data_IF_785621784555
#
_entry.id   IF_785621784555
#
_cell.length_a   1.000
_cell.length_b   1.000
_cell.length_c   1.000
_cell.angle_alpha   90.00
_cell.angle_beta   90.00
_cell.angle_gamma   90.00
#
_symmetry.space_group_name_H-M   'P 1'
#
loop_
_entity.id
_entity.type
_entity.pdbx_description
1 polymer ?
#
# COMPACT_ATOMS: atom_id res chain seq x y z
N UNK A 1 24.28 -1.49 2.06
CA UNK A 1 23.48 -2.47 3.22
C UNK A 1 22.42 -3.39 2.32
N UNK A 2 22.89 -4.24 2.58
CA UNK A 2 22.14 -5.63 2.05
C UNK A 2 20.17 -6.00 2.50
N UNK A 3 19.95 -5.86 1.32
CA UNK A 3 17.94 -5.93 1.45
C UNK A 3 17.85 -7.23 1.14
N UNK A 4 17.22 -8.27 1.63
CA UNK A 4 16.52 -9.10 1.55
C UNK A 4 14.79 -8.64 0.80
N UNK A 5 14.55 -9.49 -0.27
CA UNK A 5 13.05 -9.43 -0.51
C UNK A 5 12.23 -10.61 -0.49
N UNK A 6 11.46 -10.58 0.20
CA UNK A 6 10.45 -11.84 0.29
C UNK A 6 9.34 -11.13 -0.68
N UNK A 7 9.50 -12.25 -1.07
CA UNK A 7 8.54 -12.21 -2.72
C UNK A 7 9.21 -11.26 -3.93
N UNK A 8 10.40 -11.10 -3.83
CA UNK A 8 11.39 -10.09 -5.23
C UNK A 8 11.10 -10.43 -6.26
N UNK A 9 10.74 -11.93 -6.93
CA UNK A 9 10.64 -12.40 -7.78
C UNK A 9 8.30 -12.01 -8.18
N UNK A 10 8.07 -11.42 -7.31
CA UNK A 10 6.88 -11.36 -7.21
C UNK A 10 6.52 -10.07 -7.95
N UNK A 11 5.07 -9.59 -8.19
CA UNK A 11 5.05 -8.45 -9.82
C UNK A 11 5.00 -7.43 -9.03
N UNK A 12 5.14 -6.52 -7.62
CA UNK A 12 5.75 -5.48 -6.79
C UNK A 12 6.73 -6.05 -6.55
N UNK A 13 7.75 -7.26 -6.74
CA UNK A 13 9.17 -7.47 -5.84
C UNK A 13 10.24 -7.08 -6.89
N UNK A 14 9.54 -7.52 -8.18
CA UNK A 14 10.23 -7.25 -9.40
C UNK A 14 10.37 -6.00 -9.59
N UNK A 15 9.74 -4.94 -9.83
CA UNK A 15 9.61 -3.06 -9.35
C UNK A 15 11.17 -2.95 -8.03
N UNK A 16 10.32 -3.72 -7.18
CA UNK A 16 11.51 -2.86 -5.91
C UNK A 16 12.68 -3.53 -6.38
N UNK A 17 13.26 -4.56 -7.04
CA UNK A 17 14.39 -4.85 -7.14
C UNK A 17 15.01 -4.39 -7.93
N UNK A 18 14.73 -3.59 -9.23
CA UNK A 18 14.81 -3.02 -10.23
C UNK A 18 14.94 -1.53 -9.54
N UNK A 19 14.33 -1.11 -8.87
CA UNK A 19 14.12 0.67 -8.05
C UNK A 19 15.64 0.52 -7.36
N UNK A 20 15.77 -0.75 -6.45
CA UNK A 20 16.69 -0.73 -5.67
C UNK A 20 18.54 -0.60 -6.42
N UNK A 21 18.66 -1.41 -7.21
CA UNK A 21 19.82 -1.73 -8.01
C UNK A 21 20.11 -0.16 -8.97
N UNK A 22 19.02 0.14 -9.34
CA UNK A 22 19.05 1.48 -10.24
C UNK A 22 19.53 2.47 -9.42
N UNK A 23 18.81 3.17 -8.33
CA UNK A 23 18.95 3.95 -7.87
C UNK A 23 19.74 4.19 -6.25
N UNK A 24 20.52 3.01 -5.88
CA UNK A 24 21.17 2.70 -4.71
C UNK A 24 22.64 1.58 -4.99
N UNK A 25 23.04 2.12 -3.70
CA UNK A 25 24.49 1.23 -3.81
C UNK A 25 24.37 -0.22 -3.07
N UNK A 26 22.88 -0.09 -2.66
CA UNK A 26 22.44 -1.64 -1.83
C UNK A 26 22.73 -2.07 -3.15
N UNK A 27 22.91 -3.73 -2.29
CA UNK A 27 22.59 -5.25 -2.66
C UNK A 27 21.28 -5.40 -2.29
N UNK A 28 21.11 -6.83 -3.05
CA UNK A 28 19.70 -7.61 -2.66
C UNK A 28 19.84 -8.80 -2.42
N UNK A 29 18.59 -9.51 -1.77
CA UNK A 29 18.90 -11.20 -1.30
C UNK A 29 17.21 -11.29 -2.29
N UNK A 30 17.12 -12.23 -2.98
CA UNK A 30 15.88 -12.25 -3.74
C UNK A 30 15.12 -13.40 -3.63
N UNK A 31 14.55 -13.43 -2.23
CA UNK A 31 13.80 -14.55 -1.28
C UNK A 31 12.62 -14.94 -2.02
N UNK A 32 11.96 -16.24 -2.06
CA UNK A 32 10.94 -17.16 -2.02
C UNK A 32 10.75 -18.31 -1.59
N UNK A 33 9.35 -19.13 -1.82
CA UNK A 33 9.04 -20.35 -1.75
C UNK A 33 9.69 -21.24 -3.11
N UNK A 34 10.09 -20.75 -4.62
CA UNK A 34 10.52 -21.03 -5.45
C UNK A 34 11.70 -20.58 -5.82
N UNK A 35 13.00 -21.47 -5.95
CA UNK A 35 14.43 -21.27 -5.36
C UNK A 35 14.38 -21.26 -7.49
N UNK A 36 13.90 -21.51 -8.10
CA UNK A 36 14.19 -21.51 -9.45
C UNK A 36 13.62 -20.13 -10.10
N UNK A 37 12.85 -19.55 -9.83
CA UNK A 37 12.40 -18.26 -9.79
C UNK A 37 13.16 -17.40 -9.36
N UNK A 38 13.41 -17.34 -8.57
CA UNK A 38 14.86 -16.45 -7.88
C UNK A 38 15.85 -16.43 -8.80
N UNK A 39 16.72 -17.72 -9.41
CA UNK A 39 17.45 -17.64 -9.77
C UNK A 39 17.21 -17.41 -11.57
N UNK A 40 16.07 -17.70 -11.97
CA UNK A 40 15.57 -16.91 -13.14
C UNK A 40 15.48 -15.12 -13.04
N UNK A 41 14.64 -14.93 -11.89
CA UNK A 41 15.15 -13.62 -12.04
C UNK A 41 15.92 -13.10 -11.58
N UNK A 42 17.18 -13.51 -10.88
CA UNK A 42 18.56 -12.81 -10.90
C UNK A 42 19.01 -12.81 -12.24
N UNK A 43 19.23 -14.19 -13.51
CA UNK A 43 19.96 -14.12 -14.66
C UNK A 43 19.09 -12.94 -15.31
N UNK A 44 17.58 -12.55 -15.29
CA UNK A 44 16.95 -11.47 -15.91
C UNK A 44 17.28 -9.73 -15.45
N UNK A 45 18.33 -9.46 -14.18
CA UNK A 45 18.60 -8.70 -13.48
C UNK A 45 19.88 -8.42 -14.04
N UNK A 46 21.12 -9.63 -13.70
CA UNK A 46 22.20 -9.31 -14.00
C UNK A 46 23.24 -9.07 -15.33
N UNK A 47 21.77 -8.70 -16.16
CA UNK A 47 22.07 -8.07 -17.67
C UNK A 47 22.34 -6.55 -17.88
N UNK A 48 21.67 -5.98 -16.67
CA UNK A 48 21.68 -4.46 -17.03
C UNK A 48 22.30 -3.77 -15.10
N UNK A 49 22.67 -4.58 -14.14
CA UNK A 49 23.20 -4.44 -12.95
C UNK A 49 24.05 -5.60 -12.37
N UNK A 50 25.01 -4.87 -11.66
CA UNK A 50 26.09 -5.97 -11.24
C UNK A 50 25.94 -7.06 -10.40
N UNK A 51 26.20 -7.98 -11.14
CA UNK A 51 25.85 -9.76 -10.27
C UNK A 51 26.29 -9.76 -9.09
N UNK A 52 27.26 -9.01 -8.25
CA UNK A 52 28.01 -8.71 -7.48
C UNK A 52 26.65 -8.09 -6.01
N UNK A 53 25.85 -7.62 -6.96
CA UNK A 53 24.68 -7.49 -5.74
C UNK A 53 23.50 -8.05 -5.69
N UNK A 54 23.50 -8.98 -6.72
CA UNK A 54 22.08 -9.76 -6.64
C UNK A 54 22.64 -11.18 -6.10
N UNK A 55 22.06 -11.59 -5.07
CA UNK A 55 22.18 -13.12 -4.37
C UNK A 55 20.70 -13.35 -4.76
N UNK A 56 20.17 -14.82 -4.09
CA UNK A 56 19.15 -15.57 -4.03
C UNK A 56 18.96 -16.75 -3.04
N UNK A 57 17.94 -16.42 -2.46
CA UNK A 57 17.71 -17.50 -1.22
C UNK A 57 16.63 -18.13 -1.56
N UNK A 58 16.32 -19.03 -0.40
CA UNK A 58 14.51 -19.77 0.04
C UNK A 58 14.01 -19.45 0.90
N UNK A 59 13.10 -18.76 1.08
CA UNK A 59 12.19 -17.85 2.40
C UNK A 59 10.77 -19.04 1.99
N UNK A 60 10.66 -19.62 3.16
CA UNK A 60 8.92 -20.46 3.49
C UNK A 60 8.01 -19.17 4.75
N UNK A 61 7.73 -18.75 4.73
CA UNK A 61 6.87 -17.97 5.56
C UNK A 61 6.60 -18.52 6.64
N UNK A 62 5.99 -19.40 6.32
CA UNK A 62 5.19 -20.53 7.02
C UNK A 62 6.31 -20.90 8.36
N UNK A 63 7.54 -21.17 7.98
CA UNK A 63 8.45 -21.55 9.01
C UNK A 63 9.63 -20.52 9.50
N UNK A 64 9.29 -20.26 10.60
CA UNK A 64 10.09 -19.17 11.31
C UNK A 64 11.73 -18.99 11.30
N UNK A 65 11.91 -20.80 11.61
CA UNK A 65 13.63 -21.05 10.73
C UNK A 65 14.11 -20.82 9.78
N UNK A 66 12.91 -20.91 8.70
CA UNK A 66 13.34 -20.05 7.30
C UNK A 66 13.54 -18.97 7.06
N UNK A 67 12.77 -18.38 7.74
CA UNK A 67 12.82 -16.22 7.61
C UNK A 67 14.25 -16.05 8.23
N UNK A 68 14.57 -16.72 9.76
CA UNK A 68 15.51 -16.49 10.45
C UNK A 68 16.80 -16.23 9.55
N UNK A 69 16.89 -17.80 9.10
CA UNK A 69 18.44 -18.35 8.42
C UNK A 69 18.63 -17.40 7.23
N UNK A 70 17.67 -16.45 6.73
CA UNK A 70 17.71 -16.17 5.64
C UNK A 70 17.98 -14.29 6.05
N UNK A 71 17.10 -13.78 6.79
CA UNK A 71 17.29 -12.25 7.69
C UNK A 71 18.34 -12.14 8.26
N UNK A 72 19.37 -13.62 8.60
CA UNK A 72 20.35 -13.47 9.09
C UNK A 72 21.63 -12.71 8.42
N UNK A 73 20.95 -13.23 7.02
CA UNK A 73 22.33 -12.36 5.93
C UNK A 73 21.82 -10.80 5.46
N UNK A 74 20.98 -10.39 5.81
CA UNK A 74 20.85 -8.89 5.86
C UNK A 74 20.54 -7.57 6.67
N UNK A 75 20.73 -6.67 6.22
CA UNK A 75 20.24 -5.31 7.26
C UNK A 75 19.16 -4.69 7.15
N UNK A 76 18.68 -5.08 6.16
CA UNK A 76 16.77 -4.85 5.96
C UNK A 76 16.08 -5.77 5.49
N UNK A 77 14.81 -5.76 6.19
CA UNK A 77 13.93 -6.84 4.94
C UNK A 77 12.84 -6.32 4.48
N UNK A 78 12.75 -6.56 3.19
CA UNK A 78 11.31 -6.21 2.35
C UNK A 78 10.58 -6.75 2.48
N UNK A 79 9.10 -7.20 2.56
CA UNK A 79 8.00 -8.15 2.46
C UNK A 79 7.42 -7.64 1.43
N UNK A 80 7.18 -8.05 -0.03
CA UNK A 80 6.26 -7.79 -1.37
C UNK A 80 5.82 -9.30 -1.85
N UNK A 81 5.76 -10.10 -0.74
CA UNK A 81 4.42 -11.39 -1.04
C UNK A 81 3.62 -11.56 -0.26
N UNK A 82 2.85 -11.87 -0.90
CA UNK A 82 1.13 -12.24 -0.11
C UNK A 82 1.44 -13.13 1.08
N UNK A 83 1.97 -12.87 2.38
CA UNK A 83 2.60 -13.71 3.29
C UNK A 83 1.48 -12.72 4.88
N UNK A 84 0.69 -12.57 4.62
CA UNK A 84 -0.23 -11.86 5.91
C UNK A 84 -0.62 -12.81 6.98
N UNK A 85 -0.63 -14.29 6.38
CA UNK A 85 -1.54 -14.92 7.67
C UNK A 85 -0.41 -15.36 8.28
N UNK A 86 1.24 -15.41 7.76
CA UNK A 86 2.23 -15.37 8.34
C UNK A 86 2.80 -14.42 9.28
N UNK A 87 2.25 -12.85 9.69
CA UNK A 87 3.05 -12.20 10.13
C UNK A 87 3.38 -12.78 11.49
N UNK A 88 2.99 -13.53 12.54
CA UNK A 88 3.72 -13.75 13.71
C UNK A 88 4.65 -14.47 13.40
N UNK A 89 5.01 -15.14 12.39
CA UNK A 89 6.54 -15.60 11.92
C UNK A 89 7.38 -14.56 11.39
N UNK A 90 6.98 -13.66 10.92
CA UNK A 90 7.70 -12.78 10.36
C UNK A 90 8.12 -11.84 11.86
N UNK A 91 7.35 -11.29 12.54
CA UNK A 91 7.56 -10.61 13.79
C UNK A 91 8.44 -11.64 14.40
N UNK A 92 8.17 -12.52 14.72
CA UNK A 92 9.22 -13.68 15.54
C UNK A 92 10.43 -13.51 14.92
N UNK A 93 10.70 -14.21 13.60
CA UNK A 93 12.08 -13.69 13.25
C UNK A 93 13.22 -12.69 13.17
N UNK A 94 11.96 -11.16 13.08
CA UNK A 94 12.40 -10.03 13.45
C UNK A 94 12.86 -9.81 14.50
N UNK A 95 12.42 -10.44 15.51
CA UNK A 95 12.60 -9.81 16.96
C UNK A 95 13.92 -10.19 17.28
N UNK A 96 14.47 -11.54 16.80
CA UNK A 96 15.41 -12.28 16.81
C UNK A 96 16.58 -12.15 16.32
N UNK A 97 16.42 -11.38 15.12
CA UNK A 97 17.64 -11.40 13.73
C UNK A 97 17.54 -9.50 14.30
N UNK A 98 16.73 -8.45 14.54
CA UNK A 98 17.18 -7.37 15.21
C UNK A 98 16.93 -6.40 13.84
N UNK A 99 16.20 -7.24 12.67
CA UNK A 99 16.22 -6.85 11.12
C UNK A 99 15.79 -5.29 11.25
N UNK A 100 15.75 -4.63 10.77
CA UNK A 100 14.95 -3.16 10.41
C UNK A 100 14.16 -4.22 9.37
N UNK A 101 12.66 -3.19 8.92
CA UNK A 101 11.48 -4.45 8.38
C UNK A 101 10.70 -3.17 7.42
N UNK A 102 10.23 -2.98 6.15
CA UNK A 102 9.26 -2.69 5.60
C UNK A 102 8.54 -3.75 5.12
N UNK A 103 7.36 -3.33 4.66
CA UNK A 103 6.19 -4.40 3.95
C UNK A 103 5.42 -3.39 3.12
N UNK A 104 4.72 -4.06 1.76
CA UNK A 104 3.46 -3.56 0.59
C UNK A 104 2.17 -4.40 1.01
N UNK A 105 2.47 -5.12 2.53
CA UNK A 105 0.80 -5.93 2.90
C UNK A 105 -0.18 -4.99 3.29
N UNK A 106 -1.42 -4.93 2.98
CA UNK A 106 -2.49 -4.70 3.50
C UNK A 106 -2.28 -4.64 4.77
N UNK A 107 -3.09 -3.68 5.20
CA UNK A 107 -3.94 -3.21 6.70
C UNK A 107 -4.96 -4.72 7.00
N UNK A 108 -4.39 -5.27 7.88
CA UNK A 108 -5.64 -6.50 9.22
C UNK A 108 -5.45 -5.92 10.19
N UNK A 109 -6.98 -6.55 11.10
CA UNK A 109 -6.91 -6.24 12.28
C UNK A 109 -5.95 -6.97 13.01
N UNK A 110 -5.43 -8.37 12.59
CA UNK A 110 -4.96 -9.31 12.84
C UNK A 110 -3.54 -8.96 12.97
N UNK A 111 -2.96 -7.96 11.76
CA UNK A 111 -1.64 -8.06 11.14
C UNK A 111 -1.05 -6.49 12.36
N UNK A 112 -2.42 -5.56 12.81
CA UNK A 112 -1.58 -4.44 12.76
C UNK A 112 -1.62 -4.57 14.68
N UNK A 113 -2.66 -5.38 15.22
CA UNK A 113 -2.92 -5.59 16.75
C UNK A 113 -1.55 -6.26 17.18
N UNK A 114 -1.24 -7.32 16.95
CA UNK A 114 0.66 -7.97 16.25
C UNK A 114 1.71 -7.12 16.32
N UNK A 115 1.34 -6.54 15.22
CA UNK A 115 2.39 -5.27 15.26
C UNK A 115 2.76 -4.42 16.68
N UNK A 116 1.44 -3.36 16.95
CA UNK A 116 1.38 -2.90 17.48
C UNK A 116 1.76 -3.36 19.46
N UNK A 117 1.10 -4.80 19.59
CA UNK A 117 1.64 -5.18 20.73
C UNK A 117 2.92 -5.40 20.70
N UNK A 118 4.10 -5.50 19.95
CA UNK A 118 5.23 -5.70 19.62
C UNK A 118 5.73 -4.36 19.17
N UNK A 119 5.38 -2.97 19.76
CA UNK A 119 6.02 -1.97 19.32
C UNK A 119 6.61 -1.49 20.16
N UNK A 120 6.91 -1.90 21.75
CA UNK A 120 7.76 -1.69 22.58
C UNK A 120 9.24 -2.49 22.56
N UNK A 121 8.66 -3.54 21.99
CA UNK A 121 9.97 -4.43 21.88
C UNK A 121 10.84 -4.06 20.67
N UNK A 122 10.33 -3.82 19.71
CA UNK A 122 10.58 -2.92 18.30
C UNK A 122 11.77 -1.93 19.16
N UNK A 123 11.06 -0.76 19.19
CA UNK A 123 12.11 0.32 20.01
C UNK A 123 13.35 -0.02 21.22
N UNK A 124 12.96 -1.17 21.88
CA UNK A 124 14.11 -1.79 22.83
C UNK A 124 14.82 -2.25 21.67
N UNK A 125 14.68 -2.53 20.89
CA UNK A 125 15.65 -3.50 20.13
C UNK A 125 16.70 -2.81 18.91
N UNK A 126 16.14 -1.72 19.15
CA UNK A 126 16.56 -0.12 17.72
C UNK A 126 16.07 -0.47 16.51
N UNK A 127 14.64 -1.45 16.19
CA UNK A 127 14.11 -1.81 15.08
C UNK A 127 13.09 -0.77 14.34
N UNK A 128 13.42 -0.15 13.14
CA UNK A 128 12.79 0.49 12.13
C UNK A 128 11.69 -0.42 11.85
N UNK A 129 10.72 -0.32 12.44
CA UNK A 129 9.44 -1.27 11.55
C UNK A 129 8.62 -0.35 10.69
N UNK A 130 8.32 -0.44 9.28
CA UNK A 130 7.72 0.13 8.58
C UNK A 130 6.29 -0.89 8.09
N UNK A 131 5.62 -0.43 8.43
CA UNK A 131 3.99 -1.42 8.01
C UNK A 131 3.23 -0.31 7.07
N UNK A 132 2.72 -1.04 5.76
CA UNK A 132 1.57 -0.52 5.11
C UNK A 132 2.01 0.40 4.09
N UNK A 133 3.03 -0.03 3.47
CA UNK A 133 3.63 0.64 2.23
C UNK A 133 2.83 0.41 0.91
N UNK A 134 3.34 1.40 -0.30
CA UNK A 134 2.78 1.71 -1.49
C UNK A 134 1.63 2.21 -1.72
N UNK A 135 0.69 1.91 -2.58
CA UNK A 135 -0.49 2.90 -2.94
C UNK A 135 -1.67 3.11 -2.24
N UNK A 136 -2.31 1.85 -1.41
CA UNK A 136 -3.27 1.78 -0.61
C UNK A 136 -2.88 0.60 0.27
N UNK A 137 -3.01 0.46 1.46
CA UNK A 137 -2.02 1.87 2.46
C UNK A 137 -1.02 2.37 2.11
N UNK A 138 -0.53 3.86 2.15
CA UNK A 138 0.61 4.07 2.37
C UNK A 138 1.06 5.55 1.31
N UNK A 139 0.06 5.48 0.43
CA UNK A 139 -0.26 7.02 -0.30
C UNK A 139 -1.07 7.75 0.68
N UNK A 140 -2.35 7.66 1.00
CA UNK A 140 -3.11 8.24 1.66
C UNK A 140 -3.10 9.65 2.48
N UNK A 141 -2.51 9.20 3.91
CA UNK A 141 -2.45 9.91 4.86
C UNK A 141 -0.67 10.97 4.37
N UNK A 142 -0.21 10.62 3.63
CA UNK A 142 0.98 11.01 2.60
C UNK A 142 0.95 12.60 2.32
N UNK A 143 -0.42 12.40 1.36
CA UNK A 143 -1.23 13.13 0.43
C UNK A 143 -1.57 14.43 1.09
N UNK A 144 -2.56 13.51 2.58
CA UNK A 144 -2.85 14.91 3.39
C UNK A 144 -2.45 15.64 4.09
N UNK A 145 -0.83 14.87 4.79
CA UNK A 145 -0.07 15.50 5.37
C UNK A 145 0.58 16.41 4.23
N UNK A 146 1.14 16.12 2.95
CA UNK A 146 1.85 17.44 1.84
C UNK A 146 0.65 18.48 1.69
N UNK A 147 -0.72 18.23 1.89
CA UNK A 147 -1.84 19.31 1.48
C UNK A 147 -1.53 20.22 3.23
N UNK A 148 -1.66 19.56 4.10
CA UNK A 148 -1.74 20.56 5.37
C UNK A 148 -0.45 21.25 5.49
N UNK A 149 0.66 20.74 5.03
CA UNK A 149 1.85 21.65 4.87
C UNK A 149 1.55 23.05 4.16
N UNK A 150 0.67 22.86 3.64
CA UNK A 150 0.25 24.60 2.45
C UNK A 150 -0.73 24.58 3.13
N UNK A 151 -1.94 24.62 3.93
CA UNK A 151 -2.93 25.67 4.54
C UNK A 151 -2.43 25.65 5.75
N UNK A 152 -2.72 27.39 5.94
CA UNK A 152 -2.63 27.98 7.97
C UNK A 152 -4.25 26.77 8.09
N UNK A 153 -5.21 26.52 8.30
CA UNK A 153 -5.84 25.72 8.76
C UNK A 153 -6.63 24.87 7.18
N UNK A 154 -6.33 23.08 7.71
CA UNK A 154 -7.05 22.45 6.62
C UNK A 154 -8.36 21.53 7.50
N UNK A 155 -9.66 22.46 6.64
CA UNK A 155 -11.26 22.12 7.07
C UNK A 155 -11.20 20.54 7.21
N UNK A 156 -10.72 19.83 5.18
CA UNK A 156 -11.30 19.11 4.96
C UNK A 156 -10.29 18.28 4.04
N UNK A 157 -10.08 16.86 3.78
CA UNK A 157 -8.86 15.99 3.15
C UNK A 157 -9.05 14.73 2.87
N UNK A 158 -10.14 14.81 1.88
CA UNK A 158 -10.40 13.26 1.36
C UNK A 158 -9.64 12.63 0.23
N UNK A 159 -9.29 11.29 0.32
CA UNK A 159 -8.52 10.61 -0.89
C UNK A 159 -9.99 9.71 -1.65
N UNK A 160 -9.70 10.09 -2.85
CA UNK A 160 -10.78 9.14 -3.44
C UNK A 160 -9.86 8.27 -4.69
N UNK A 161 -9.82 7.33 -4.68
CA UNK A 161 -9.10 6.02 -5.58
C UNK A 161 -10.19 5.33 -6.69
N UNK A 162 -9.67 5.29 -7.82
CA UNK A 162 -9.75 4.53 -9.12
C UNK A 162 -9.20 3.22 -9.09
N UNK A 163 -9.60 2.16 -9.40
CA UNK A 163 -8.79 1.14 -9.76
C UNK A 163 -9.44 0.43 -11.09
N UNK A 164 -9.01 1.08 -12.13
CA UNK A 164 -9.38 0.46 -13.46
C UNK A 164 -8.23 -0.16 -14.11
N UNK A 165 -7.78 -1.68 -13.74
CA UNK A 165 -6.81 -2.22 -14.02
C UNK A 165 -7.11 -3.59 -14.78
N UNK A 166 -5.91 -4.14 -15.73
CA UNK A 166 -5.96 -5.14 -16.63
C UNK A 166 -5.99 -6.46 -15.72
N UNK A 167 -7.47 -6.76 -15.22
CA UNK A 167 -7.22 -7.70 -14.00
C UNK A 167 -7.13 -9.22 -14.95
N UNK A 168 -6.93 -9.30 -16.11
CA UNK A 168 -6.52 -10.54 -16.76
C UNK A 168 -5.01 -11.11 -16.39
N UNK A 169 -3.99 -10.52 -16.40
CA UNK A 169 -2.88 -9.98 -15.89
C UNK A 169 -2.61 -10.39 -14.47
N UNK A 170 -3.42 -9.18 -13.50
CA UNK A 170 -3.08 -9.40 -11.83
C UNK A 170 -3.45 -10.51 -11.35
N UNK A 171 -4.70 -10.93 -11.57
CA UNK A 171 -5.01 -12.18 -10.46
C UNK A 171 -4.07 -13.50 -10.61
N UNK A 172 -2.77 -13.53 -10.53
CA UNK A 172 -1.95 -14.66 -11.28
C UNK A 172 -1.72 -15.71 -10.06
N UNK A 173 -1.69 -15.33 -8.78
CA UNK A 173 -1.73 -15.80 -7.71
C UNK A 173 -2.90 -16.34 -7.19
N UNK A 174 -3.29 -17.70 -6.41
CA UNK A 174 -4.27 -17.75 -5.34
C UNK A 174 -4.21 -17.41 -4.12
N UNK A 175 -2.96 -17.03 -3.82
CA UNK A 175 -3.16 -16.37 -2.27
C UNK A 175 -3.27 -14.86 -2.44
N UNK A 176 -3.01 -13.98 -3.36
CA UNK A 176 -3.26 -12.41 -3.70
C UNK A 176 -5.11 -12.63 -4.02
N UNK A 177 -5.50 -13.24 -4.32
CA UNK A 177 -7.13 -13.25 -4.72
C UNK A 177 -8.14 -13.76 -3.00
N UNK A 178 -6.82 -14.77 -2.11
CA UNK A 178 -7.92 -14.99 -1.40
C UNK A 178 -7.53 -13.29 -0.33
N UNK A 179 -6.34 -13.06 -0.09
CA UNK A 179 -6.18 -11.75 0.42
C UNK A 179 -7.42 -10.46 -0.08
N UNK A 180 -7.29 -10.51 -1.33
CA UNK A 180 -8.46 -9.78 -2.01
C UNK A 180 -9.80 -9.69 -1.27
N UNK A 181 -9.95 -11.38 -1.26
CA UNK A 181 -11.45 -11.69 -0.45
C UNK A 181 -11.60 -11.00 0.66
N UNK A 182 -10.30 -11.34 1.65
CA UNK A 182 -10.11 -10.96 2.99
C UNK A 182 -10.95 -9.43 3.21
N UNK A 183 -10.41 -8.54 2.64
CA UNK A 183 -10.54 -7.27 2.27
C UNK A 183 -12.29 -7.01 2.65
N UNK A 184 -13.23 -8.14 1.51
CA UNK A 184 -14.46 -7.78 1.86
C UNK A 184 -14.77 -8.27 2.74
N UNK A 185 -14.22 -8.80 4.04
CA UNK A 185 -15.01 -9.43 5.24
C UNK A 185 -13.90 -8.66 6.37
N UNK A 186 -13.18 -7.92 6.11
CA UNK A 186 -12.95 -7.29 6.65
C UNK A 186 -12.94 -5.75 6.53
N UNK A 187 -13.95 -5.55 5.70
CA UNK A 187 -14.25 -3.58 5.36
C UNK A 187 -14.94 -3.08 6.20
N UNK A 188 -14.34 -1.78 6.72
CA UNK A 188 -14.79 -0.73 7.32
C UNK A 188 -14.80 0.67 6.45
N UNK A 189 -16.12 0.97 6.90
CA UNK A 189 -16.66 2.24 6.03
C UNK A 189 -16.10 3.76 6.92
N UNK A 190 -15.83 3.00 7.95
CA UNK A 190 -15.82 4.10 9.40
C UNK A 190 -14.76 5.47 8.11
N UNK A 191 -14.96 6.87 8.83
CA UNK A 191 -14.14 7.77 7.99
C UNK A 191 -14.37 8.89 9.69
N UNK A 192 -13.68 9.63 9.26
CA UNK A 192 -13.23 10.95 10.37
C UNK A 192 -14.56 11.92 9.38
N UNK A 193 -15.72 12.45 10.18
CA UNK A 193 -16.27 13.65 9.67
C UNK A 193 -17.31 14.06 11.03
N UNK A 194 -17.05 15.20 10.70
CA UNK A 194 -17.73 16.41 11.67
C UNK A 194 -17.04 15.94 12.78
N UNK A 195 -15.50 16.01 12.96
CA UNK A 195 -14.82 15.81 13.65
C UNK A 195 -14.72 14.53 14.89
N UNK A 196 -15.44 13.69 13.87
CA UNK A 196 -15.75 12.60 14.56
C UNK A 196 -15.68 11.12 14.22
N UNK A 197 -14.67 10.09 14.33
CA UNK A 197 -14.92 8.46 13.94
C UNK A 197 -16.10 8.15 13.83
N UNK A 198 -16.74 7.88 12.04
CA UNK A 198 -18.19 7.42 11.94
C UNK A 198 -18.06 6.63 11.16
N UNK A 199 -18.87 4.80 11.22
CA UNK A 199 -19.39 4.15 10.61
C UNK A 199 -20.19 5.00 9.41
N UNK A 200 -20.00 5.24 7.96
CA UNK A 200 -20.16 5.47 7.19
C UNK A 200 -21.76 4.20 6.62
N UNK A 201 -22.77 4.80 5.82
CA UNK A 201 -23.50 3.67 5.29
C UNK A 201 -23.44 4.05 3.57
N UNK A 202 -23.80 2.75 2.45
CA UNK A 202 -23.53 3.20 1.20
C UNK A 202 -23.96 4.11 0.50
N UNK A 203 -25.05 4.95 1.56
CA UNK A 203 -25.52 6.28 0.46
C UNK A 203 -24.83 7.26 0.98
N UNK A 204 -23.98 7.41 1.68
CA UNK A 204 -23.06 8.14 2.74
C UNK A 204 -21.74 8.35 1.14
N UNK A 205 -21.75 7.94 0.14
CA UNK A 205 -20.56 7.70 -0.90
C UNK A 205 -20.40 9.30 -1.24
N UNK A 206 -19.02 9.63 -1.45
CA UNK A 206 -18.77 10.94 -1.80
C UNK A 206 -18.24 10.83 -3.95
N UNK A 207 -18.46 11.61 -4.07
CA UNK A 207 -18.02 11.52 -5.71
C UNK A 207 -16.83 12.41 -5.94
N UNK A 208 -16.25 11.58 -6.78
CA UNK A 208 -14.64 12.27 -7.02
C UNK A 208 -14.78 12.15 -8.45
N UNK A 209 -13.97 13.24 -9.33
CA UNK A 209 -13.75 13.62 -10.74
C UNK A 209 -12.73 12.58 -10.73
N UNK A 210 -12.35 11.87 -11.35
CA UNK A 210 -10.89 11.45 -11.66
C UNK A 210 -10.47 11.71 -13.74
N UNK A 211 -11.36 12.76 -14.18
CA UNK A 211 -10.93 13.74 -15.30
C UNK A 211 -11.17 12.66 -16.46
N UNK A 212 -11.21 13.39 -17.61
CA UNK A 212 -11.54 12.22 -18.44
C UNK A 212 -10.13 11.14 -18.85
N UNK A 213 -10.63 9.93 -19.16
CA UNK A 213 -11.79 9.34 -19.62
C UNK A 213 -12.91 8.53 -18.65
N UNK A 214 -12.73 8.90 -17.23
CA UNK A 214 -12.84 7.77 -16.51
C UNK A 214 -14.30 8.93 -15.75
N UNK A 215 -14.79 10.05 -15.73
CA UNK A 215 -15.30 10.94 -15.03
C UNK A 215 -15.70 10.98 -13.74
N UNK A 216 -16.76 11.16 -13.56
CA UNK A 216 -16.98 11.23 -12.11
C UNK A 216 -17.84 10.13 -11.44
N UNK A 217 -17.33 9.49 -10.45
CA UNK A 217 -17.31 8.54 -9.63
C UNK A 217 -17.87 8.31 -8.67
N UNK A 218 -18.74 7.29 -8.41
CA UNK A 218 -19.18 7.37 -6.79
C UNK A 218 -18.41 6.35 -5.89
N UNK A 219 -17.62 6.91 -4.68
CA UNK A 219 -16.59 6.01 -4.39
C UNK A 219 -17.43 5.77 -2.60
N UNK A 220 -17.15 4.90 -1.86
CA UNK A 220 -17.60 4.24 -0.79
C UNK A 220 -16.06 4.44 0.29
N UNK A 221 -16.68 4.95 1.67
CA UNK A 221 -15.05 4.90 2.75
C UNK A 221 -14.56 3.44 2.86
N UNK A 222 -13.40 3.56 2.97
CA UNK A 222 -12.55 2.56 3.68
C UNK A 222 -11.77 2.78 4.64
N UNK A 223 -12.02 2.53 5.72
CA UNK A 223 -11.12 2.81 6.89
C UNK A 223 -9.42 2.32 7.01
N UNK A 224 -8.69 3.75 6.59
CA UNK A 224 -6.89 3.48 6.83
C UNK A 224 -6.36 3.79 8.04
N UNK A 225 -5.76 2.63 8.46
CA UNK A 225 -5.27 2.74 10.05
C UNK A 225 -4.39 4.26 9.83
N UNK A 226 -3.72 4.37 8.83
CA UNK A 226 -2.72 5.52 8.30
C UNK A 226 -3.43 7.20 8.65
N UNK A 227 -4.71 7.26 8.96
CA UNK A 227 -5.70 8.20 8.98
C UNK A 227 -5.61 8.63 10.17
N UNK A 228 -5.68 7.94 10.96
CA UNK A 228 -5.97 7.92 12.63
C UNK A 228 -5.23 9.05 13.40
N UNK A 229 -4.03 9.28 13.03
CA UNK A 229 -3.12 10.61 13.85
C UNK A 229 -4.03 11.59 13.06
N UNK A 230 -4.21 12.14 11.98
CA UNK A 230 -4.28 13.00 11.68
C UNK A 230 -5.37 14.14 12.14
N UNK A 231 -5.83 13.94 12.70
CA UNK A 231 -7.11 14.65 13.40
C UNK A 231 -6.70 15.21 14.47
N UNK A 232 -5.52 14.49 15.06
CA UNK A 232 -4.86 14.61 16.46
C UNK A 232 -3.52 15.71 15.99
N UNK A 233 -2.41 15.64 14.84
CA UNK A 233 -1.65 16.18 13.86
C UNK A 233 -2.42 17.92 13.68
N UNK A 234 -4.08 17.78 13.05
CA UNK A 234 -4.73 18.79 12.43
C UNK A 234 -5.43 19.23 13.35
N UNK A 235 -6.02 19.88 14.24
CA UNK A 235 -6.66 19.86 15.10
C UNK A 235 -8.00 21.01 14.24
N UNK A 236 -7.74 21.70 13.16
CA UNK A 236 -8.77 21.96 12.32
C UNK A 236 -9.28 21.16 11.18
N UNK A 237 -8.91 19.97 11.00
CA UNK A 237 -9.56 18.87 10.30
C UNK A 237 -10.63 18.49 10.50
N UNK A 238 -11.99 19.18 10.15
CA UNK A 238 -12.94 18.52 10.51
C UNK A 238 -13.64 17.28 10.26
N UNK A 239 -13.13 17.03 8.45
CA UNK A 239 -13.61 15.49 7.89
C UNK A 239 -12.34 15.21 6.89
N UNK A 240 -11.93 13.83 7.29
CA UNK A 240 -10.79 12.73 6.25
C UNK A 240 -11.54 11.36 6.13
N UNK A 241 -11.17 11.28 5.14
CA UNK A 241 -10.94 9.67 4.70
C UNK A 241 -10.91 9.23 3.49
N UNK A 242 -10.71 7.74 3.50
CA UNK A 242 -10.06 7.32 2.15
C UNK A 242 -11.20 6.54 1.63
N UNK A 243 -11.33 6.66 0.11
CA UNK A 243 -12.77 6.36 -0.58
C UNK A 243 -12.41 5.79 -2.11
N UNK A 244 -12.49 4.80 -1.73
CA UNK A 244 -12.59 3.58 -3.10
C UNK A 244 -14.09 3.64 -4.05
N UNK A 245 -14.00 3.31 -5.46
CA UNK A 245 -14.50 3.77 -6.62
C UNK A 245 -14.83 2.24 -6.71
N UNK A 246 -15.69 1.93 -7.43
CA UNK A 246 -16.35 0.36 -7.98
C UNK A 246 -15.34 0.04 -8.88
N UNK A 247 -15.59 -1.35 -9.07
CA UNK A 247 -14.59 -1.46 -10.76
C UNK A 247 -15.53 -1.58 -11.63
N UNK A 248 -16.70 -2.11 -12.16
CA UNK A 248 -17.59 -1.97 -12.95
C UNK A 248 -18.67 -2.30 -13.01
N UNK A 249 -19.81 -1.53 -13.69
CA UNK A 249 -21.52 -2.33 -13.20
C UNK A 249 -21.45 -3.77 -12.53
N UNK A 250 -21.42 -4.84 -13.45
CA UNK A 250 -21.81 -5.86 -13.48
C UNK A 250 -21.05 -6.10 -11.66
N UNK A 251 -19.94 -6.37 -11.79
CA UNK A 251 -19.07 -6.36 -10.65
C UNK A 251 -20.00 -6.01 -9.52
N UNK A 252 -19.90 -4.68 -9.11
CA UNK A 252 -20.38 -3.58 -7.92
C UNK A 252 -21.69 -3.73 -7.91
N UNK A 253 -23.04 -4.04 -8.78
CA UNK A 253 -24.12 -4.10 -8.77
C UNK A 253 -24.48 -5.61 -8.32
N UNK A 254 -23.99 -6.59 -8.68
CA UNK A 254 -24.38 -8.21 -8.80
C UNK A 254 -23.33 -8.86 -7.67
N UNK A 255 -22.01 -8.76 -7.93
CA UNK A 255 -21.28 -9.66 -7.77
C UNK A 255 -20.95 -9.60 -6.30
N UNK A 256 -20.56 -7.62 -6.15
CA UNK A 256 -19.75 -7.33 -5.12
C UNK A 256 -20.95 -7.70 -3.89
N UNK A 257 -22.16 -7.20 -4.16
CA UNK A 257 -23.17 -7.37 -2.89
C UNK A 257 -23.59 -9.10 -2.71
N UNK A 258 -23.24 -9.73 -3.67
CA UNK A 258 -23.29 -11.70 -2.97
C UNK A 258 -22.29 -11.68 -2.33
N UNK A 259 -20.77 -11.22 -2.87
CA UNK A 259 -19.80 -11.43 -1.92
C UNK A 259 -19.86 -11.14 -0.63
N UNK A 260 -20.45 -9.76 -0.02
CA UNK A 260 -20.26 -9.34 1.21
C UNK A 260 -21.54 -10.01 1.98
N UNK A 261 -22.15 -10.39 1.04
CA UNK A 261 -23.32 -11.26 1.77
C UNK A 261 -22.81 -12.79 2.43
N UNK A 262 -21.74 -13.10 1.50
CA UNK A 262 -21.59 -14.41 1.99
C UNK A 262 -20.24 -14.54 2.29
N UNK A 263 -18.96 -13.69 2.20
CA UNK A 263 -18.76 -13.44 3.54
C UNK A 263 -18.62 -13.84 4.61
N UNK A 264 -19.17 -12.99 5.15
CA UNK A 264 -20.40 -12.92 6.34
C UNK A 264 -21.05 -14.04 6.97
N UNK A 265 -21.06 -15.13 5.96
CA UNK A 265 -22.08 -16.17 6.11
C UNK A 265 -21.32 -17.51 6.54
N UNK A 266 -20.11 -17.91 5.47
CA UNK A 266 -19.26 -19.15 4.86
C UNK A 266 -17.96 -18.57 5.15
N UNK A 267 -17.37 -19.34 5.53
CA UNK A 267 -15.68 -19.30 5.67
C UNK A 267 -15.01 -19.48 4.44
N UNK A 268 -13.95 -18.82 4.03
CA UNK A 268 -13.23 -18.42 3.08
C UNK A 268 -13.22 -19.57 2.31
N UNK A 269 -12.71 -20.58 2.33
CA UNK A 269 -12.61 -22.06 1.50
C UNK A 269 -13.63 -22.24 1.03
N UNK A 270 -15.17 -22.38 1.54
CA UNK A 270 -16.43 -21.98 0.79
C UNK A 270 -17.01 -21.28 -0.24
N UNK A 271 -15.89 -20.00 -0.21
CA UNK A 271 -15.92 -19.10 -1.28
C UNK A 271 -15.59 -19.43 -3.01
N UNK A 272 -14.84 -20.65 -2.89
CA UNK A 272 -14.19 -20.62 -4.39
C UNK A 272 -15.03 -20.44 -5.46
N UNK A 273 -16.20 -20.91 -5.45
CA UNK A 273 -17.62 -20.25 -6.58
C UNK A 273 -17.64 -19.10 -6.99
N UNK A 274 -18.17 -17.92 -5.70
CA UNK A 274 -18.38 -16.82 -5.91
C UNK A 274 -16.96 -15.93 -6.14
N UNK A 275 -15.95 -16.70 -5.90
CA UNK A 275 -14.24 -16.05 -5.86
C UNK A 275 -14.00 -16.37 -7.49
N UNK A 276 -14.17 -17.32 -8.27
CA UNK A 276 -14.57 -17.63 -9.48
C UNK A 276 -15.11 -16.61 -10.16
N UNK A 277 -16.28 -16.31 -9.86
CA UNK A 277 -17.88 -15.49 -10.61
C UNK A 277 -16.93 -13.96 -10.62
N UNK A 278 -16.34 -13.55 -9.41
CA UNK A 278 -15.49 -12.35 -9.06
C UNK A 278 -14.33 -12.10 -10.21
N UNK A 279 -13.32 -12.55 -10.50
CA UNK A 279 -12.10 -13.18 -11.30
C UNK A 279 -12.82 -13.12 -12.48
N UNK A 280 -13.99 -13.83 -12.87
CA UNK A 280 -14.59 -13.23 -14.62
C UNK A 280 -15.34 -12.28 -14.47
N UNK A 281 -15.68 -12.04 -13.58
CA UNK A 281 -16.60 -10.47 -13.92
C UNK A 281 -15.48 -9.75 -14.00
N UNK A 282 -14.58 -8.99 -13.49
CA UNK A 282 -13.40 -8.44 -13.75
C UNK A 282 -12.26 -8.48 -14.84
N UNK A 283 -12.67 -9.63 -15.15
CA UNK A 283 -11.76 -10.06 -16.67
C UNK A 283 -12.96 -9.31 -17.50
N UNK A 284 -13.91 -9.82 -17.55
CA UNK A 284 -14.79 -9.43 -18.51
C UNK A 284 -15.56 -8.14 -19.22
N UNK A 285 -15.29 -7.42 -17.93
CA UNK A 285 -16.17 -5.82 -18.00
C UNK A 285 -15.04 -5.18 -17.51
N UNK A 286 -13.82 -5.07 -17.28
CA UNK A 286 -13.11 -4.51 -17.63
C UNK A 286 -12.54 -3.77 -18.36
N UNK A 287 -12.37 -2.52 -18.89
CA UNK A 287 -12.06 -2.23 -20.34
C UNK A 287 -11.01 -0.93 -20.42
N UNK A 288 -10.05 -1.18 -21.27
CA UNK A 288 -9.17 0.39 -21.09
C UNK A 288 -9.97 1.62 -21.61
N UNK A 289 -9.33 2.96 -21.01
CA UNK A 289 -7.68 2.65 -20.86
C UNK A 289 -7.10 2.63 -19.35
N UNK A 290 -6.64 1.09 -18.85
CA UNK A 290 -6.65 1.16 -18.05
C UNK A 290 -5.36 2.57 -16.57
N UNK A 291 -5.70 2.16 -15.27
CA UNK A 291 -5.24 3.30 -14.73
C UNK A 291 -5.35 2.80 -13.15
N UNK A 292 -4.79 3.53 -12.48
CA UNK A 292 -4.90 3.69 -11.05
C UNK A 292 -4.50 4.85 -10.64
N UNK A 293 -5.54 5.26 -9.71
CA UNK A 293 -5.55 6.69 -9.44
C UNK A 293 -5.88 6.76 -8.37
N UNK A 294 -4.65 7.71 -7.26
CA UNK A 294 -5.05 8.08 -5.76
C UNK A 294 -5.16 9.82 -6.26
N UNK A 295 -6.30 10.60 -5.77
CA UNK A 295 -6.78 11.64 -5.80
C UNK A 295 -7.03 12.12 -4.47
N UNK A 296 -6.13 13.31 -3.73
CA UNK A 296 -6.88 14.30 -2.79
C UNK A 296 -7.32 14.96 -3.26
N UNK A 297 -8.49 15.60 -2.57
CA UNK A 297 -9.47 16.99 -2.67
C UNK A 297 -9.19 17.70 -1.06
N UNK A 298 -8.56 18.46 -1.32
CA UNK A 298 -8.12 18.88 0.07
C UNK A 298 -8.86 20.70 0.41
N UNK A 299 -9.78 21.41 1.36
CA UNK A 299 -10.09 22.68 1.20
C UNK A 299 -9.55 22.96 3.07
N UNK A 300 -9.12 24.43 2.70
CA UNK A 300 -8.80 25.30 3.51
C UNK A 300 -8.65 26.07 3.73
N UNK A 301 -7.94 26.90 4.73
CA UNK A 301 -7.74 28.35 4.68
C UNK A 301 -6.06 28.65 4.65
N UNK A 302 -6.12 29.30 3.52
CA UNK A 302 -4.74 30.07 3.04
C UNK A 302 -4.68 31.77 3.12
N UNK A 303 -3.97 32.77 3.76
CA UNK A 303 -3.63 33.60 3.78
C UNK A 303 -5.05 34.48 3.71
N UNK A 304 -6.07 33.93 4.66
CA UNK A 304 -7.33 34.37 5.06
C UNK A 304 -8.50 34.11 4.00
N UNK A 305 -8.04 33.52 2.77
CA UNK A 305 -8.75 33.11 2.04
C UNK A 305 -8.85 31.64 1.65
N UNK A 306 -10.36 30.91 1.70
CA UNK A 306 -10.74 29.87 1.47
C UNK A 306 -10.21 29.26 0.11
N UNK A 307 -9.09 27.75 0.46
CA UNK A 307 -8.93 27.53 -0.85
C UNK A 307 -8.93 26.25 -1.19
N UNK A 308 -8.84 25.56 -2.40
CA UNK A 308 -8.77 23.80 -2.67
C UNK A 308 -7.94 23.67 -3.09
N UNK A 309 -7.43 22.77 -2.93
CA UNK A 309 -5.86 21.67 -3.42
C UNK A 309 -6.69 20.44 -3.82
N UNK A 310 -6.24 19.81 -5.20
CA UNK A 310 -6.05 19.04 -5.78
C UNK A 310 -4.76 17.97 -6.17
N UNK A 311 -4.68 17.05 -5.41
CA UNK A 311 -3.33 15.95 -5.76
C UNK A 311 -3.70 14.78 -6.53
N UNK A 312 -2.82 14.80 -7.93
CA UNK A 312 -3.53 13.75 -8.15
C UNK A 312 -2.10 12.94 -7.89
N UNK A 313 -2.04 11.38 -8.02
CA UNK A 313 -0.60 10.13 -8.63
C UNK A 313 -1.05 9.07 -9.11
N UNK A 314 -0.58 9.03 -9.93
CA UNK A 314 -1.38 8.05 -11.36
C UNK A 314 -0.26 7.12 -12.02
N UNK A 315 -0.74 6.17 -12.37
CA UNK A 315 -0.15 4.64 -13.29
C UNK A 315 -0.64 4.26 -13.84
N UNK A 316 -0.51 3.73 -15.27
CA UNK A 316 -1.17 2.58 -15.71
C UNK A 316 -1.45 1.31 -15.34
N UNK A 317 0.09 0.21 -14.54
CA UNK A 317 0.64 -0.43 -13.55
C UNK A 317 0.29 -0.34 -11.96
N UNK A 318 -0.44 -1.12 -11.87
CA UNK A 318 -0.95 -0.86 -10.07
C UNK A 318 -0.03 -1.07 -9.45
N UNK A 319 0.69 -2.17 -10.04
CA UNK A 319 2.13 -2.89 -8.39
C UNK A 319 3.25 -1.91 -9.03
N UNK A 320 3.22 -1.47 -10.24
CA UNK A 320 4.62 -0.22 -10.20
C UNK A 320 3.84 1.13 -9.29
N UNK A 321 3.04 1.12 -8.96
CA UNK A 321 2.37 2.50 -7.82
C UNK A 321 2.12 2.05 -6.49
N UNK A 322 2.44 0.97 -6.38
CA UNK A 322 2.81 0.21 -5.56
C UNK A 322 4.49 -0.06 -5.20
N UNK A 323 5.16 -0.13 -6.28
CA UNK A 323 6.50 -0.83 -5.60
C UNK A 323 7.45 0.87 -5.67
N UNK A 324 6.50 2.10 -5.96
CA UNK A 324 7.48 3.52 -6.05
C UNK A 324 7.31 4.04 -5.34
N UNK A 325 6.16 4.29 -4.06
CA UNK A 325 6.27 4.53 -2.99
C UNK A 325 6.82 3.75 -2.10
N UNK A 326 6.46 2.46 -1.79
CA UNK A 326 7.62 1.94 -0.81
C UNK A 326 9.43 2.06 -0.94
N UNK A 327 9.48 2.13 -2.22
CA UNK A 327 11.11 2.28 -2.38
C UNK A 327 11.11 4.23 -2.11
N UNK A 328 10.22 5.03 -2.37
CA UNK A 328 10.38 6.49 -1.81
C UNK A 328 10.80 6.30 -0.59
N UNK A 329 9.78 5.46 0.21
CA UNK A 329 10.15 5.15 1.73
C UNK A 329 11.49 4.87 1.77
N UNK A 330 11.48 3.71 1.43
CA UNK A 330 13.10 3.39 1.65
C UNK A 330 14.33 4.14 1.02
N UNK A 331 13.84 4.75 0.23
CA UNK A 331 14.93 5.86 -0.09
C UNK A 331 15.26 6.95 0.68
N UNK A 332 14.42 7.53 1.32
CA UNK A 332 14.25 7.91 2.91
C UNK A 332 15.33 7.51 3.79
N UNK A 333 14.85 6.42 4.47
CA UNK A 333 14.96 5.11 5.26
C UNK A 333 16.48 5.24 4.98
N UNK A 334 17.09 4.97 3.71
CA UNK A 334 18.51 5.18 3.66
C UNK A 334 19.36 6.46 3.73
N UNK A 335 18.95 7.59 4.07
CA UNK A 335 19.44 8.82 3.75
C UNK A 335 19.23 9.17 5.27
N UNK A 336 18.06 8.82 6.10
CA UNK A 336 18.17 9.43 7.50
C UNK A 336 19.72 8.76 7.90
N UNK A 337 20.03 9.78 9.35
CA UNK A 337 21.16 9.58 9.82
C UNK A 337 20.92 9.27 11.38
N UNK A 338 19.31 9.17 11.56
CA UNK A 338 19.17 8.91 12.54
C UNK A 338 17.66 8.23 12.55
N UNK A 339 17.73 6.89 12.28
CA UNK A 339 16.56 6.29 12.36
C UNK A 339 15.87 6.34 13.48
N UNK A 340 14.22 6.28 13.41
CA UNK A 340 13.61 6.28 14.34
C UNK A 340 12.98 4.73 14.65
N UNK A 341 13.37 4.34 15.77
CA UNK A 341 12.74 3.16 15.92
C UNK A 341 11.65 3.06 16.55
N UNK A 342 11.01 1.55 16.24
CA UNK A 342 9.66 1.13 16.61
C UNK A 342 8.48 1.06 15.38
N UNK A 343 7.24 1.20 15.33
CA UNK A 343 6.50 0.78 14.48
C UNK A 343 6.02 2.18 13.69
N UNK A 344 5.75 1.87 12.54
CA UNK A 344 5.54 3.24 11.25
C UNK A 344 5.05 2.89 10.55
N UNK A 345 3.47 3.50 10.34
CA UNK A 345 3.15 3.51 8.73
C UNK A 345 3.88 4.47 7.71
N UNK A 346 3.96 3.93 6.75
CA UNK A 346 4.98 4.24 5.60
C UNK A 346 4.57 5.78 5.22
N UNK A 347 2.97 5.97 5.49
CA UNK A 347 2.50 7.53 5.16
C UNK A 347 2.75 8.59 5.94
N UNK A 348 3.13 8.16 7.81
CA UNK A 348 3.32 8.70 8.64
C UNK A 348 4.86 9.25 8.72
N UNK A 349 6.13 8.16 8.43
CA UNK A 349 7.30 8.04 8.13
C UNK A 349 7.84 8.95 7.09
N UNK A 350 7.17 8.81 6.35
CA UNK A 350 8.12 9.79 5.15
C UNK A 350 7.93 11.51 5.26
N UNK A 351 8.62 12.40 4.85
CA UNK A 351 8.31 13.30 5.09
C UNK A 351 7.47 13.81 3.44
N UNK A 352 6.71 14.20 3.33
CA UNK A 352 5.70 14.54 1.97
C UNK A 352 5.98 14.77 1.17
N UNK A 353 6.42 16.05 0.93
CA UNK A 353 7.50 16.81 -0.63
C UNK A 353 8.27 15.76 -0.63
N UNK A 354 9.34 15.72 -0.39
CA UNK A 354 10.39 14.82 -0.61
C UNK A 354 9.88 13.20 -1.64
N UNK A 355 8.94 12.69 -0.47
CA UNK A 355 8.12 11.82 -1.15
C UNK A 355 7.12 11.77 -2.32
N UNK A 356 6.63 12.36 -2.20
CA UNK A 356 6.09 12.58 -3.58
C UNK A 356 6.80 13.43 -4.98
N UNK A 357 7.68 13.91 -4.70
CA UNK A 357 8.83 14.67 -5.71
C UNK A 357 9.66 12.93 -5.85
N UNK A 358 9.96 12.52 -5.30
CA UNK A 358 10.93 11.01 -5.75
C UNK A 358 9.68 10.20 -6.62
N UNK A 359 8.21 10.33 -6.12
CA UNK A 359 7.18 9.20 -6.99
C UNK A 359 7.26 9.54 -8.44
N UNK A 360 7.61 11.11 -8.79
CA UNK A 360 7.25 12.10 -10.10
C UNK A 360 8.58 11.43 -10.16
N UNK A 361 9.67 11.41 -9.95
CA UNK A 361 11.16 11.54 -10.42
C UNK A 361 11.17 9.88 -11.20
N UNK A 362 10.58 8.90 -10.13
CA UNK A 362 10.77 7.71 -10.47
C UNK A 362 9.21 7.16 -11.55
N UNK A 363 8.68 7.80 -12.18
CA UNK A 363 8.12 7.51 -13.24
C UNK A 363 6.47 7.72 -13.17
N UNK A 364 5.80 7.86 -11.97
CA UNK A 364 4.48 7.83 -11.75
C UNK A 364 3.99 9.47 -12.19
N UNK A 365 2.32 8.89 -12.56
CA UNK A 365 2.18 10.85 -12.91
C UNK A 365 1.82 11.63 -11.69
N UNK A 366 2.20 12.67 -11.43
CA UNK A 366 2.60 13.89 -10.23
C UNK A 366 1.70 14.86 -10.73
N UNK A 367 0.28 15.46 -10.51
CA UNK A 367 -0.50 16.50 -10.96
C UNK A 367 -0.43 17.45 -9.35
N UNK A 368 -0.87 18.99 -9.10
CA UNK A 368 -0.95 19.36 -8.05
C UNK A 368 -1.67 20.66 -8.26
N UNK A 369 -2.76 21.01 -8.26
CA UNK A 369 -3.46 21.93 -8.50
C UNK A 369 -4.52 22.70 -7.69
N UNK A 370 -4.51 24.11 -7.88
CA UNK A 370 -5.32 25.17 -6.83
C UNK A 370 -6.53 25.31 -7.73
N UNK A 371 -7.56 25.85 -6.17
CA UNK A 371 -8.28 26.48 -6.48
C UNK A 371 -9.15 25.67 -8.38
N UNK A 372 -9.92 24.89 -7.87
CA UNK A 372 -10.46 24.17 -8.74
C UNK A 372 -11.91 25.54 -9.04
N UNK A 373 -12.29 24.98 -10.44
CA UNK A 373 -13.09 25.78 -11.00
C UNK A 373 -14.38 25.56 -11.22
#
# INVERSE_FOLDING_TARGET
MKILLIGGYGNVGKFLSELILSNTNSSIIIVGRDKAKAEKFKDELVVRHDEKRIETGFVDASNTGSLINEFMKSDFVINAASTIQFTNNIVEALLQTKNNYLDVLMSSPQKLNLLKATSEQFVKNDQCIISDGGFHPGLPAALIRYAADYFDEIHSANVGSLLNMDWKFEFSSPDTIKEFIYEFKEYDSTAYVKKEWRKLSYKDYKYFDFDKPFGKKPCISMMMEELKELPDEYPSLSETGFYISGFNWFTDYFVTPLMMFAVKRFSLNKLNSITKLFKWSLRKFSKPPYKVILQLIAEGIKEDKNQQMKIEVSHEDGYFLTAVPAFACLHQYLEKSNRIPGLHFQANYVEPKKFLNDIKRLGCEVKIEFNLK
#
